data_IF_645011216912
#
_entry.id   IF_645011216912
#
_cell.length_a   1.000
_cell.length_b   1.000
_cell.length_c   1.000
_cell.angle_alpha   90.00
_cell.angle_beta   90.00
_cell.angle_gamma   90.00
#
_symmetry.space_group_name_H-M   'P 1'
#
loop_
_entity.id
_entity.type
_entity.pdbx_description
1 polymer ?
#
# COMPACT_ATOMS: atom_id res chain seq x y z
N UNK A 1 -4.27 -27.58 18.72
CA UNK A 1 -3.91 -26.20 17.98
C UNK A 1 -3.87 -26.75 16.79
N UNK A 2 -2.31 -26.67 16.24
CA UNK A 2 -1.52 -26.89 14.98
C UNK A 2 -2.32 -27.71 13.95
N UNK A 3 -2.05 -29.28 14.70
CA UNK A 3 -2.94 -30.35 14.38
C UNK A 3 -3.99 -30.25 13.34
N UNK A 4 -4.81 -29.52 14.22
CA UNK A 4 -6.74 -29.27 13.83
C UNK A 4 -6.09 -28.20 12.59
N UNK A 5 -5.73 -27.31 12.74
CA UNK A 5 -4.89 -26.59 11.74
C UNK A 5 -4.64 -27.37 10.17
N UNK A 6 -3.67 -28.30 10.30
CA UNK A 6 -3.11 -29.17 9.45
C UNK A 6 -4.16 -30.06 8.88
N UNK A 7 -5.01 -30.58 9.73
CA UNK A 7 -5.94 -31.59 9.17
C UNK A 7 -6.98 -30.97 8.17
N UNK A 8 -7.75 -29.31 9.02
CA UNK A 8 -8.37 -28.21 7.76
C UNK A 8 -7.84 -28.40 6.46
N UNK A 9 -6.32 -27.69 6.77
CA UNK A 9 -5.96 -27.62 5.48
C UNK A 9 -5.77 -28.26 4.25
N UNK A 10 -5.46 -29.53 5.14
CA UNK A 10 -5.29 -31.22 4.26
C UNK A 10 -6.61 -31.43 3.26
N UNK A 11 -7.75 -31.10 4.31
CA UNK A 11 -9.31 -31.18 3.96
C UNK A 11 -9.44 -30.44 2.64
N UNK A 12 -9.23 -28.95 2.96
CA UNK A 12 -9.12 -27.85 1.62
C UNK A 12 -8.64 -28.45 0.58
N UNK A 13 -7.17 -28.53 0.70
CA UNK A 13 -6.37 -29.19 -0.27
C UNK A 13 -7.38 -30.59 -1.01
N UNK A 14 -7.41 -31.50 -0.20
CA UNK A 14 -8.26 -32.53 -1.10
C UNK A 14 -9.30 -31.84 -1.67
N UNK A 15 -10.52 -31.25 -1.04
CA UNK A 15 -12.11 -31.10 -1.90
C UNK A 15 -11.33 -30.13 -2.99
N UNK A 16 -10.81 -29.09 -2.91
CA UNK A 16 -10.19 -28.33 -4.21
C UNK A 16 -9.56 -29.02 -5.34
N UNK A 17 -8.92 -29.99 -4.66
CA UNK A 17 -8.06 -31.14 -5.69
C UNK A 17 -9.40 -31.62 -6.46
N UNK A 18 -10.06 -32.26 -6.03
CA UNK A 18 -10.94 -33.43 -6.34
C UNK A 18 -12.25 -32.41 -7.43
N UNK A 19 -12.54 -31.26 -7.04
CA UNK A 19 -13.60 -30.28 -7.73
C UNK A 19 -12.38 -30.11 -8.87
N UNK A 20 -10.74 -28.88 -8.65
CA UNK A 20 -10.66 -28.75 -10.10
C UNK A 20 -10.49 -29.90 -10.76
N UNK A 21 -10.11 -31.33 -10.64
CA UNK A 21 -9.84 -32.47 -11.42
C UNK A 21 -11.22 -32.70 -12.15
N UNK A 22 -12.25 -32.36 -11.37
CA UNK A 22 -13.88 -32.91 -11.92
C UNK A 22 -13.86 -31.55 -12.93
N UNK A 23 -13.34 -30.78 -12.92
CA UNK A 23 -13.54 -29.09 -13.93
C UNK A 23 -12.51 -29.40 -15.13
N UNK A 24 -11.58 -30.17 -14.62
CA UNK A 24 -10.66 -30.40 -16.19
C UNK A 24 -9.99 -29.56 -15.62
N UNK A 25 -8.99 -29.29 -14.67
CA UNK A 25 -7.68 -29.30 -14.36
C UNK A 25 -6.81 -30.38 -14.13
N UNK A 26 -5.58 -30.19 -13.90
CA UNK A 26 -4.54 -31.49 -14.13
C UNK A 26 -3.45 -31.15 -13.69
N UNK A 27 -2.61 -31.89 -13.29
CA UNK A 27 -0.97 -31.83 -12.76
C UNK A 27 -0.33 -31.44 -14.29
N UNK A 28 -1.02 -31.55 -15.65
CA UNK A 28 0.03 -31.23 -16.85
C UNK A 28 -0.64 -29.63 -16.94
N UNK A 29 0.20 -29.07 -16.11
CA UNK A 29 -0.01 -27.36 -16.10
C UNK A 29 -0.33 -26.44 -17.23
N UNK A 30 -1.05 -25.33 -17.24
CA UNK A 30 -1.17 -24.35 -18.42
C UNK A 30 0.66 -24.13 -18.49
N UNK A 31 0.31 -23.18 -19.46
CA UNK A 31 2.06 -22.55 -20.36
C UNK A 31 2.52 -21.77 -18.93
N UNK A 32 2.06 -20.84 -18.45
CA UNK A 32 2.08 -19.91 -17.46
C UNK A 32 2.19 -20.99 -16.13
N UNK A 33 1.77 -21.62 -16.20
CA UNK A 33 1.57 -22.85 -14.65
C UNK A 33 3.05 -23.91 -14.71
N UNK A 34 3.85 -23.61 -16.21
CA UNK A 34 4.80 -24.74 -16.46
C UNK A 34 6.14 -23.61 -16.03
N UNK A 35 5.97 -22.46 -16.41
CA UNK A 35 7.01 -21.27 -16.15
C UNK A 35 7.14 -21.53 -14.68
N UNK A 36 6.07 -20.94 -14.25
CA UNK A 36 5.85 -20.71 -12.53
C UNK A 36 6.64 -21.82 -12.14
N UNK A 37 5.78 -23.32 -12.29
CA UNK A 37 6.89 -24.39 -11.60
C UNK A 37 8.32 -24.67 -11.70
N UNK A 38 8.88 -24.14 -13.07
CA UNK A 38 10.13 -24.34 -13.70
C UNK A 38 10.87 -22.89 -12.53
N UNK A 39 10.41 -22.09 -12.89
CA UNK A 39 10.90 -20.82 -11.35
C UNK A 39 11.14 -21.50 -10.42
N UNK A 40 10.01 -21.69 -9.52
CA UNK A 40 10.11 -22.28 -7.89
C UNK A 40 10.76 -23.39 -8.00
N UNK A 41 11.08 -24.69 -8.89
CA UNK A 41 11.96 -25.71 -9.14
C UNK A 41 13.07 -25.28 -8.72
N UNK A 42 13.91 -24.26 -9.65
CA UNK A 42 15.12 -24.02 -9.61
C UNK A 42 15.54 -22.69 -8.79
N UNK A 43 14.28 -21.90 -7.85
CA UNK A 43 14.65 -20.99 -6.94
C UNK A 43 14.74 -22.31 -5.58
N UNK A 44 14.10 -23.29 -5.55
CA UNK A 44 14.41 -24.46 -4.52
C UNK A 44 15.69 -24.86 -4.57
N UNK A 45 16.19 -25.29 -5.71
CA UNK A 45 17.22 -25.85 -6.14
C UNK A 45 18.45 -25.05 -6.13
N UNK A 46 18.38 -23.66 -5.57
CA UNK A 46 19.68 -22.88 -5.59
C UNK A 46 19.28 -22.30 -4.05
N UNK A 47 17.91 -22.53 -3.30
CA UNK A 47 18.34 -22.22 -2.27
C UNK A 47 19.11 -23.45 -1.60
N UNK A 48 19.08 -24.58 -1.87
CA UNK A 48 19.87 -26.14 -1.48
C UNK A 48 21.55 -25.47 -1.36
N UNK A 49 21.72 -25.06 -3.14
CA UNK A 49 23.05 -24.85 -3.02
C UNK A 49 23.65 -23.21 -2.55
N UNK A 50 23.02 -22.76 -1.93
CA UNK A 50 23.04 -21.60 -1.19
C UNK A 50 23.95 -21.98 0.38
N UNK A 51 22.45 -22.82 0.85
CA UNK A 51 22.39 -23.53 2.18
C UNK A 51 23.29 -24.98 1.96
N UNK A 52 24.42 -24.96 1.13
CA UNK A 52 25.27 -26.35 0.88
C UNK A 52 25.11 -28.00 1.30
N UNK A 53 23.50 -27.61 0.96
CA UNK A 53 22.99 -28.81 0.47
C UNK A 53 22.62 -29.49 -0.93
N UNK A 54 22.78 -30.49 -1.09
CA UNK A 54 22.37 -31.53 -2.17
C UNK A 54 20.49 -31.09 -2.05
N UNK A 55 20.21 -31.39 -3.68
CA UNK A 55 18.42 -30.80 -3.39
C UNK A 55 17.72 -31.41 -3.04
N UNK A 56 17.94 -33.06 -2.74
CA UNK A 56 17.17 -34.25 -2.31
C UNK A 56 17.38 -34.29 -0.21
N UNK A 57 18.64 -33.75 0.35
CA UNK A 57 18.93 -33.58 1.30
C UNK A 57 18.30 -32.04 2.04
N UNK A 58 17.95 -30.96 1.02
CA UNK A 58 17.32 -29.89 1.59
C UNK A 58 16.08 -30.05 1.61
N UNK A 59 15.52 -30.47 0.76
CA UNK A 59 14.23 -31.15 0.60
C UNK A 59 13.55 -31.95 1.94
N UNK A 60 14.50 -32.61 2.25
CA UNK A 60 14.06 -33.14 3.56
C UNK A 60 14.66 -32.68 4.93
N UNK A 61 15.35 -31.67 4.53
CA UNK A 61 15.66 -31.05 6.15
C UNK A 61 14.71 -29.85 6.38
N UNK A 62 13.98 -29.64 5.15
CA UNK A 62 13.02 -27.97 4.93
C UNK A 62 11.84 -28.87 5.63
N UNK A 63 11.15 -30.18 4.98
CA UNK A 63 9.99 -30.64 4.61
C UNK A 63 9.83 -31.74 5.14
N UNK A 64 11.37 -32.13 6.15
CA UNK A 64 10.83 -33.37 6.95
C UNK A 64 11.40 -34.58 6.45
N UNK A 65 11.91 -35.63 6.56
CA UNK A 65 12.92 -36.65 6.41
C UNK A 65 12.46 -37.83 5.63
N UNK A 66 10.73 -37.62 5.71
CA UNK A 66 10.33 -38.36 4.60
C UNK A 66 9.80 -38.15 3.28
N UNK A 67 9.85 -36.64 3.39
CA UNK A 67 9.62 -35.94 1.94
C UNK A 67 10.99 -36.43 0.70
N UNK A 68 10.44 -36.62 -0.11
CA UNK A 68 11.35 -37.06 -1.64
C UNK A 68 11.33 -35.78 -1.98
N UNK A 69 12.04 -35.10 -3.02
CA UNK A 69 11.79 -34.96 -4.61
C UNK A 69 10.57 -35.31 -5.41
N UNK A 70 10.67 -36.19 -5.66
CA UNK A 70 9.24 -36.19 -6.39
C UNK A 70 8.12 -36.00 -5.28
N UNK A 71 7.96 -36.47 -4.21
CA UNK A 71 6.50 -35.62 -3.64
C UNK A 71 6.78 -34.44 -3.37
N UNK A 72 7.50 -33.82 -3.14
CA UNK A 72 7.61 -32.39 -3.43
C UNK A 72 7.24 -31.69 -4.45
N UNK A 73 7.84 -32.13 -5.97
CA UNK A 73 7.78 -31.88 -6.92
C UNK A 73 6.25 -31.93 -7.42
N UNK A 74 5.57 -32.92 -6.62
CA UNK A 74 4.13 -33.32 -6.89
C UNK A 74 3.41 -32.57 -6.58
N UNK A 75 3.56 -32.28 -5.09
CA UNK A 75 2.63 -30.74 -4.18
C UNK A 75 2.91 -30.05 -4.90
N UNK A 76 4.41 -29.03 -5.13
CA UNK A 76 4.29 -27.93 -5.88
C UNK A 76 3.42 -27.73 -7.27
N UNK A 77 3.47 -28.77 -8.05
CA UNK A 77 2.62 -29.17 -9.36
C UNK A 77 0.26 -29.07 -8.76
N UNK A 78 0.70 -29.75 -7.83
CA UNK A 78 -0.70 -29.52 -7.52
C UNK A 78 -0.80 -28.06 -6.77
N UNK A 79 -0.27 -27.27 -6.04
CA UNK A 79 -0.41 -26.33 -5.47
C UNK A 79 -0.46 -25.16 -6.52
N UNK A 80 0.37 -25.02 -7.26
CA UNK A 80 0.12 -24.33 -8.97
C UNK A 80 -1.35 -24.82 -9.81
N UNK A 81 -1.54 -25.82 -9.73
CA UNK A 81 -2.92 -26.40 -10.21
C UNK A 81 -3.72 -25.61 -9.38
N UNK A 82 -3.81 -25.62 -7.98
CA UNK A 82 -4.91 -25.01 -7.28
C UNK A 82 -4.96 -24.09 -7.39
N UNK A 83 -3.98 -22.76 -7.45
CA UNK A 83 -3.71 -21.55 -7.82
C UNK A 83 -4.31 -21.09 -9.45
N UNK A 84 -4.24 -21.57 -10.08
CA UNK A 84 -4.78 -21.79 -11.52
C UNK A 84 -6.48 -22.29 -11.63
N UNK A 85 -7.13 -22.73 -10.65
CA UNK A 85 -8.26 -23.21 -10.16
C UNK A 85 -9.20 -22.00 -10.21
N UNK A 86 -8.56 -21.83 -8.44
CA UNK A 86 -8.63 -20.62 -7.75
C UNK A 86 -9.10 -19.41 -8.54
N UNK A 87 -7.96 -19.36 -9.49
CA UNK A 87 -7.82 -18.00 -10.31
C UNK A 87 -9.23 -17.77 -11.47
N UNK A 88 -9.11 -19.10 -12.10
CA UNK A 88 -10.34 -19.18 -12.81
C UNK A 88 -11.94 -19.23 -12.55
N UNK A 89 -11.86 -18.95 -10.95
CA UNK A 89 -13.23 -18.97 -10.42
C UNK A 89 -13.61 -17.38 -10.12
N UNK A 90 -12.15 -17.02 -9.51
CA UNK A 90 -12.52 -15.54 -9.27
C UNK A 90 -12.49 -14.88 -10.56
N UNK A 91 -11.92 -15.06 -11.89
CA UNK A 91 -12.13 -14.17 -12.85
C UNK A 91 -13.19 -14.58 -13.30
N UNK A 92 -14.14 -15.46 -13.43
CA UNK A 92 -15.54 -15.68 -13.82
C UNK A 92 -16.42 -14.74 -13.01
N UNK A 93 -15.90 -14.36 -11.57
CA UNK A 93 -16.94 -13.58 -10.82
C UNK A 93 -17.07 -12.13 -11.77
N UNK A 94 -18.64 -11.70 -11.45
CA UNK A 94 -19.16 -10.84 -12.57
C UNK A 94 -20.27 -10.05 -11.45
N UNK A 95 -19.66 -8.48 -10.81
CA UNK A 95 -20.93 -7.64 -9.91
C UNK A 95 -21.22 -6.63 -10.80
N UNK A 96 -22.48 -6.76 -10.59
CA UNK A 96 -23.87 -5.75 -11.31
C UNK A 96 -23.73 -3.86 -10.51
N UNK A 97 -24.09 -3.00 -11.51
CA UNK A 97 -23.93 -1.92 -10.93
C UNK A 97 -25.24 -1.91 -9.70
N UNK A 98 -26.13 -2.54 -9.52
CA UNK A 98 -27.00 -2.77 -8.24
C UNK A 98 -25.91 -3.19 -7.17
N UNK A 99 -25.35 -4.29 -7.30
CA UNK A 99 -24.26 -4.65 -5.95
C UNK A 99 -23.17 -3.68 -5.68
N UNK A 100 -23.14 -2.97 -6.45
CA UNK A 100 -22.51 -1.35 -6.11
C UNK A 100 -22.55 -0.45 -4.98
N UNK A 101 -23.97 -0.45 -5.67
CA UNK A 101 -24.87 0.64 -5.19
C UNK A 101 -25.77 0.14 -3.80
N UNK A 102 -25.79 -1.33 -3.54
CA UNK A 102 -26.28 -1.70 -2.11
C UNK A 102 -25.22 -1.57 -1.18
N UNK A 103 -23.70 -1.71 -1.90
CA UNK A 103 -22.46 -1.82 -0.77
C UNK A 103 -21.87 -0.15 -0.43
N UNK A 104 -22.25 -0.03 -0.98
CA UNK A 104 -22.01 1.60 -1.32
C UNK A 104 -23.00 2.37 -0.06
N UNK A 105 -24.35 1.69 -0.33
CA UNK A 105 -25.69 2.44 0.94
C UNK A 105 -25.34 1.74 2.26
N UNK A 106 -24.97 0.40 2.34
CA UNK A 106 -24.52 -0.21 3.68
C UNK A 106 -22.97 -0.07 4.15
N UNK A 107 -22.32 0.62 3.24
CA UNK A 107 -21.19 0.87 3.79
C UNK A 107 -20.62 2.56 3.69
N UNK A 108 -21.48 3.60 3.14
CA UNK A 108 -21.13 5.00 3.03
C UNK A 108 -20.44 5.61 4.16
N UNK A 109 -20.77 5.56 5.17
CA UNK A 109 -19.94 5.82 6.37
C UNK A 109 -17.90 5.75 6.13
N UNK A 110 -17.90 4.50 5.60
CA UNK A 110 -16.25 3.95 5.50
C UNK A 110 -16.11 4.25 4.58
N UNK A 111 -16.88 4.66 3.18
CA UNK A 111 -16.28 4.36 1.65
C UNK A 111 -16.66 6.22 0.97
N UNK A 112 -16.97 6.64 1.48
CA UNK A 112 -16.96 8.06 1.37
C UNK A 112 -15.61 9.01 1.97
N UNK A 113 -15.10 10.00 1.03
CA UNK A 113 -14.38 10.57 1.23
C UNK A 113 -14.46 11.67 2.23
N UNK A 114 -13.73 12.25 3.60
CA UNK A 114 -14.20 13.33 4.70
C UNK A 114 -12.61 14.04 4.24
N UNK A 115 -12.78 15.18 3.90
CA UNK A 115 -12.18 16.72 3.71
C UNK A 115 -12.58 17.35 5.19
N UNK A 116 -11.52 17.85 6.04
CA UNK A 116 -11.24 18.05 7.35
C UNK A 116 -10.12 18.67 7.61
N UNK A 117 -9.96 20.12 8.59
CA UNK A 117 -8.60 20.00 9.25
C UNK A 117 -8.47 19.76 10.39
N UNK A 118 -7.41 19.52 11.17
CA UNK A 118 -7.41 19.01 12.54
C UNK A 118 -6.08 19.24 13.09
N UNK A 119 -6.16 20.39 14.24
CA UNK A 119 -5.06 20.37 15.07
C UNK A 119 -4.72 19.77 16.02
N UNK A 120 -3.84 19.26 16.76
CA UNK A 120 -3.56 18.35 17.89
C UNK A 120 -2.89 19.13 19.20
N UNK A 121 -3.22 19.29 19.88
CA UNK A 121 -2.36 20.26 21.22
C UNK A 121 -2.03 19.16 21.98
N UNK A 122 -0.99 19.20 22.55
CA UNK A 122 -0.25 17.76 23.26
C UNK A 122 -0.27 18.38 24.71
N UNK A 123 -0.79 17.59 25.37
CA UNK A 123 -1.48 17.90 26.73
C UNK A 123 -0.01 16.75 27.53
N UNK A 124 1.02 16.41 26.76
CA UNK A 124 1.89 15.80 27.74
C UNK A 124 3.22 16.78 28.07
N UNK A 125 3.37 16.79 29.10
CA UNK A 125 4.40 17.19 30.14
C UNK A 125 5.49 17.02 29.71
N UNK A 126 6.64 17.44 29.48
CA UNK A 126 8.23 17.51 29.15
C UNK A 126 9.42 16.67 30.14
N UNK A 127 9.72 15.92 29.81
CA UNK A 127 10.55 15.66 30.72
C UNK A 127 11.85 16.12 30.66
N UNK A 128 12.33 16.45 32.04
CA UNK A 128 13.61 16.86 32.10
C UNK A 128 14.86 16.34 32.00
N UNK A 129 16.08 17.01 32.36
CA UNK A 129 17.26 15.96 32.47
C UNK A 129 17.91 16.34 33.44
N UNK A 130 18.24 15.69 34.92
CA UNK A 130 18.80 16.26 36.02
C UNK A 130 20.33 16.09 35.91
N UNK A 131 21.12 16.33 36.77
CA UNK A 131 22.56 17.25 36.72
C UNK A 131 23.77 16.15 36.26
N UNK A 132 22.71 14.93 36.70
CA UNK A 132 23.83 13.69 36.14
C UNK A 132 23.53 13.00 34.87
N UNK A 133 22.69 13.73 34.32
CA UNK A 133 22.35 13.74 32.51
C UNK A 133 21.16 12.30 31.85
N UNK A 134 20.13 11.82 33.27
CA UNK A 134 19.43 11.29 33.52
C UNK A 134 18.12 11.96 32.99
N UNK A 135 17.38 11.11 32.30
CA UNK A 135 15.78 11.98 32.27
C UNK A 135 15.36 11.71 33.71
N UNK A 136 14.58 12.68 33.67
CA UNK A 136 13.44 12.90 35.12
C UNK A 136 12.34 12.79 34.54
N UNK A 137 11.02 11.74 33.99
CA UNK A 137 9.72 11.84 34.06
C UNK A 137 9.09 13.13 34.48
N UNK A 138 8.17 13.87 33.99
CA UNK A 138 6.73 14.87 34.80
C UNK A 138 6.08 14.12 35.55
N UNK A 139 5.99 15.21 37.07
CA UNK A 139 5.19 14.17 38.11
C UNK A 139 3.73 14.01 37.31
N UNK A 140 3.18 13.73 38.27
CA UNK A 140 1.44 13.22 37.73
C UNK A 140 0.75 14.91 38.09
N UNK A 141 1.35 15.93 38.51
CA UNK A 141 0.97 17.53 38.81
C UNK A 141 1.11 17.63 37.54
N UNK A 142 2.64 17.84 37.28
CA UNK A 142 3.00 18.42 35.72
C UNK A 142 2.08 18.15 34.70
N UNK A 143 2.12 16.86 34.65
CA UNK A 143 1.05 16.04 33.74
C UNK A 143 -0.45 16.70 33.42
N UNK A 144 -0.95 16.61 35.04
CA UNK A 144 -2.18 17.12 35.07
C UNK A 144 -2.41 18.64 34.32
N UNK A 145 -1.06 20.00 35.08
CA UNK A 145 -0.99 20.96 34.56
C UNK A 145 -1.32 21.00 32.81
N UNK A 146 -0.62 20.43 32.29
CA UNK A 146 -0.38 20.09 30.87
C UNK A 146 -1.25 19.51 29.91
N UNK A 147 -1.91 19.02 30.46
CA UNK A 147 -3.49 18.28 30.17
C UNK A 147 -4.79 19.57 30.15
N UNK A 148 -4.52 20.07 31.51
CA UNK A 148 -5.52 21.40 31.32
C UNK A 148 -5.35 22.59 30.48
N UNK A 149 -3.95 23.06 30.00
CA UNK A 149 -3.17 23.71 29.35
C UNK A 149 -3.86 23.29 27.78
N UNK A 150 -3.54 22.25 27.71
CA UNK A 150 -3.99 21.84 25.91
C UNK A 150 -5.66 22.20 26.33
N UNK A 151 -6.08 21.59 27.14
CA UNK A 151 -7.94 22.13 26.42
C UNK A 151 -8.35 23.36 26.32
N UNK A 152 -7.64 24.05 27.52
CA UNK A 152 -7.55 25.90 27.31
C UNK A 152 -7.31 26.28 25.80
N UNK A 153 -5.78 25.71 25.44
CA UNK A 153 -5.68 26.14 24.57
C UNK A 153 -6.87 25.83 23.17
N UNK A 154 -7.03 24.73 23.40
CA UNK A 154 -7.65 23.95 22.27
C UNK A 154 -9.69 24.60 22.15
N UNK A 155 -9.92 24.98 23.22
CA UNK A 155 -11.31 25.83 23.46
C UNK A 155 -10.45 26.98 22.46
N UNK A 156 -9.40 27.63 23.18
CA UNK A 156 -9.53 28.99 22.55
C UNK A 156 -9.38 28.91 21.38
N UNK A 157 -8.27 27.81 20.69
CA UNK A 157 -8.12 27.69 18.88
C UNK A 157 -9.74 27.42 18.53
N UNK A 158 -10.63 26.90 18.81
CA UNK A 158 -11.92 26.91 18.20
C UNK A 158 -12.84 28.10 18.55
N UNK A 159 -12.60 28.99 19.72
CA UNK A 159 -13.27 29.88 19.84
C UNK A 159 -12.67 31.41 18.60
N UNK A 160 -11.17 31.48 18.52
CA UNK A 160 -10.98 32.33 17.72
C UNK A 160 -11.14 32.21 16.05
N UNK A 161 -11.53 30.99 15.91
CA UNK A 161 -12.12 30.48 14.42
C UNK A 161 -13.04 30.54 14.15
N UNK A 162 -14.28 30.38 15.29
CA UNK A 162 -15.53 30.70 15.40
C UNK A 162 -15.48 32.48 15.03
N UNK A 163 -14.42 33.11 15.73
CA UNK A 163 -14.52 34.52 15.41
C UNK A 163 -14.21 35.22 14.44
N UNK A 164 -13.72 34.53 13.63
CA UNK A 164 -13.27 34.45 11.79
C UNK A 164 -12.11 34.29 11.78
N UNK A 165 -11.17 33.79 12.28
CA UNK A 165 -10.11 33.85 12.62
C UNK A 165 -9.34 32.12 11.44
N UNK A 166 -8.75 32.60 10.86
CA UNK A 166 -7.80 31.58 10.03
C UNK A 166 -7.59 29.92 10.57
N UNK A 167 -7.82 28.58 10.15
CA UNK A 167 -7.80 27.81 10.95
C UNK A 167 -6.39 27.32 11.23
N UNK A 168 -5.79 27.15 9.92
CA UNK A 168 -4.45 26.79 9.89
C UNK A 168 -3.24 27.71 10.43
N UNK A 169 -3.72 29.11 10.13
CA UNK A 169 -2.79 30.37 10.82
C UNK A 169 -2.67 29.87 12.26
N UNK A 170 -3.83 30.49 13.03
CA UNK A 170 -3.71 30.50 14.64
C UNK A 170 -3.32 28.77 15.39
N UNK A 171 -3.54 27.99 14.26
CA UNK A 171 -3.11 26.03 14.35
C UNK A 171 -1.83 26.46 14.06
N UNK A 172 -1.00 27.00 13.33
CA UNK A 172 0.07 26.72 12.50
C UNK A 172 0.85 27.86 14.33
N UNK A 173 0.38 29.07 14.75
CA UNK A 173 0.95 29.80 16.50
C UNK A 173 1.30 28.68 17.29
N UNK A 174 0.71 27.50 17.32
CA UNK A 174 0.49 26.75 18.33
C UNK A 174 1.93 25.62 18.09
N UNK A 175 2.18 25.21 16.44
CA UNK A 175 3.14 23.88 16.08
C UNK A 175 4.51 24.92 16.36
N UNK A 176 4.26 26.37 15.94
CA UNK A 176 5.47 26.71 15.72
C UNK A 176 6.13 27.26 17.89
N UNK A 177 5.38 27.15 18.58
CA UNK A 177 5.17 27.29 20.15
C UNK A 177 5.58 25.79 20.69
N UNK A 178 5.08 24.50 19.99
CA UNK A 178 5.92 23.23 20.32
C UNK A 178 5.65 22.44 18.73
N UNK A 179 7.13 21.26 19.18
CA UNK A 179 6.70 20.28 17.83
C UNK A 179 5.91 19.47 18.37
N UNK A 180 5.35 18.95 19.27
CA UNK A 180 4.17 17.86 19.89
C UNK A 180 3.13 18.62 19.38
N UNK A 181 2.88 19.92 18.98
CA UNK A 181 1.67 19.98 18.15
C UNK A 181 1.74 19.99 17.17
N UNK A 182 0.56 19.62 16.52
CA UNK A 182 0.11 19.27 15.24
C UNK A 182 -0.62 19.87 14.02
N UNK A 183 -0.96 20.44 12.99
CA UNK A 183 -2.09 20.94 12.28
C UNK A 183 -2.05 20.13 10.93
N UNK A 184 -2.99 19.68 10.06
CA UNK A 184 -3.26 19.16 8.79
C UNK A 184 -4.52 19.77 8.54
N UNK A 185 -4.45 19.81 7.19
CA UNK A 185 -5.62 19.68 6.38
C UNK A 185 -5.50 18.02 5.61
N UNK A 186 -6.45 17.70 5.16
CA UNK A 186 -6.74 16.10 5.12
C UNK A 186 -7.93 15.59 4.24
N UNK A 187 -7.68 15.17 3.52
CA UNK A 187 -8.79 13.80 2.65
C UNK A 187 -8.72 12.41 2.83
N UNK A 188 -9.47 11.87 3.74
CA UNK A 188 -9.60 10.27 3.70
C UNK A 188 -11.07 9.75 3.93
N UNK A 189 -10.52 8.50 3.55
CA UNK A 189 -11.86 7.57 3.26
C UNK A 189 -12.38 7.52 5.01
N UNK A 190 -13.68 7.15 5.08
CA UNK A 190 -14.02 7.24 6.34
C UNK A 190 -13.54 5.89 7.07
N UNK A 191 -13.41 4.90 6.80
CA UNK A 191 -12.38 3.84 7.19
C UNK A 191 -10.99 3.80 7.89
N UNK A 192 -10.57 4.87 7.15
CA UNK A 192 -9.55 5.75 7.55
C UNK A 192 -9.40 6.92 8.81
N UNK A 193 -10.80 7.24 9.15
CA UNK A 193 -10.53 8.06 9.42
C UNK A 193 -10.05 7.77 11.45
N UNK A 194 -9.33 8.83 12.33
CA UNK A 194 -9.35 8.36 13.63
C UNK A 194 -10.49 8.12 13.99
N UNK A 195 -10.54 7.15 15.29
CA UNK A 195 -11.50 6.71 16.28
C UNK A 195 -12.24 7.38 17.21
N UNK A 196 -11.18 8.63 17.73
CA UNK A 196 -11.28 9.60 17.98
C UNK A 196 -12.52 10.81 18.36
N UNK A 197 -12.48 10.76 16.60
CA UNK A 197 -13.48 12.06 16.46
C UNK A 197 -14.29 11.22 14.96
N UNK A 198 -14.15 10.04 14.64
CA UNK A 198 -14.43 9.58 13.55
C UNK A 198 -16.28 9.35 13.45
N UNK A 199 -16.78 9.15 14.56
CA UNK A 199 -18.22 9.01 14.73
C UNK A 199 -18.88 10.74 14.81
N UNK A 200 -18.16 11.72 14.94
CA UNK A 200 -18.30 12.73 14.81
C UNK A 200 -18.64 13.97 13.45
N UNK A 201 -17.28 13.02 12.59
CA UNK A 201 -16.96 13.24 11.59
C UNK A 201 -18.13 12.44 10.51
N UNK A 202 -18.59 11.43 10.73
CA UNK A 202 -19.55 10.33 10.08
C UNK A 202 -20.85 11.10 10.29
N UNK A 203 -21.63 11.79 10.95
CA UNK A 203 -22.57 12.33 11.77
C UNK A 203 -23.33 12.96 10.50
N UNK A 204 -24.39 12.40 9.66
CA UNK A 204 -24.83 13.51 8.44
C UNK A 204 -25.34 14.18 8.89
N UNK A 205 -25.93 14.82 10.33
CA UNK A 205 -26.01 16.52 10.59
C UNK A 205 -24.85 17.41 10.05
N UNK A 206 -23.70 16.85 9.95
CA UNK A 206 -22.61 17.99 9.80
C UNK A 206 -22.63 18.92 8.88
N UNK A 207 -22.18 19.99 9.02
CA UNK A 207 -22.22 21.24 7.66
C UNK A 207 -20.73 21.47 7.65
N UNK A 208 -20.21 22.17 6.64
CA UNK A 208 -19.11 22.97 6.39
C UNK A 208 -18.96 23.84 7.20
N UNK A 209 -17.45 23.94 8.48
CA UNK A 209 -17.55 24.46 9.18
C UNK A 209 -17.53 24.18 10.58
N UNK A 210 -18.60 23.22 11.02
CA UNK A 210 -18.95 22.51 11.97
C UNK A 210 -17.80 21.89 12.58
N UNK A 211 -17.45 22.51 13.88
CA UNK A 211 -16.20 22.05 14.77
C UNK A 211 -16.41 21.65 16.48
N UNK A 212 -15.14 20.41 16.72
CA UNK A 212 -15.68 20.12 18.27
C UNK A 212 -14.19 19.77 18.42
N UNK A 213 -13.98 20.07 20.02
CA UNK A 213 -12.76 19.41 20.66
C UNK A 213 -12.80 18.06 21.49
N UNK A 214 -11.85 17.07 20.63
CA UNK A 214 -12.03 15.73 21.11
C UNK A 214 -10.69 15.72 22.20
N UNK A 215 -10.83 14.79 23.41
CA UNK A 215 -10.19 14.58 24.95
C UNK A 215 -9.43 13.42 23.91
N UNK A 216 -8.13 13.40 24.33
CA UNK A 216 -7.53 11.87 23.96
C UNK A 216 -6.25 11.58 25.25
N UNK A 217 -5.93 10.61 25.18
CA UNK A 217 -5.09 10.33 26.11
C UNK A 217 -3.77 10.95 26.25
N UNK A 218 -3.10 11.88 25.10
CA UNK A 218 -2.28 12.47 25.36
C UNK A 218 -2.34 14.30 25.18
N UNK A 219 -3.36 14.63 25.05
CA UNK A 219 -3.83 15.67 24.33
C UNK A 219 -5.05 16.18 23.56
N UNK A 220 -5.52 17.13 23.56
CA UNK A 220 -7.21 17.42 22.67
C UNK A 220 -6.62 17.56 20.99
N UNK A 221 -7.67 17.13 19.94
CA UNK A 221 -7.96 17.19 18.99
C UNK A 221 -9.23 18.73 18.73
N UNK A 222 -8.68 19.57 17.72
CA UNK A 222 -10.03 20.35 17.55
C UNK A 222 -9.94 20.05 15.98
N UNK A 223 -10.96 19.94 15.96
CA UNK A 223 -11.46 19.32 14.54
C UNK A 223 -12.43 20.29 13.44
N UNK A 224 -12.20 20.59 12.31
CA UNK A 224 -13.28 21.54 11.59
C UNK A 224 -13.24 20.33 10.17
N UNK A 225 -15.00 20.11 9.81
CA UNK A 225 -15.58 19.38 8.89
C UNK A 225 -15.66 20.60 7.70
N UNK A 226 -15.18 20.02 6.77
CA UNK A 226 -15.25 20.90 5.61
C UNK A 226 -16.47 20.28 4.41
N UNK A 227 -15.97 19.24 4.04
CA UNK A 227 -16.77 18.07 3.46
C UNK A 227 -17.02 16.56 3.83
N UNK A 228 -18.47 16.05 2.87
CA UNK A 228 -18.33 14.74 2.68
C UNK A 228 -19.03 14.50 1.72
N UNK A 229 -17.99 13.80 0.60
CA UNK A 229 -18.57 12.79 -0.89
C UNK A 229 -18.20 11.39 -1.34
N UNK A 230 -18.52 11.11 -2.28
CA UNK A 230 -18.17 10.26 -3.00
C UNK A 230 -16.88 10.55 -3.79
N UNK A 231 -15.50 9.67 -3.90
CA UNK A 231 -14.72 10.07 -4.69
C UNK A 231 -15.07 9.02 -5.59
N UNK A 232 -15.59 9.40 -6.91
CA UNK A 232 -15.15 8.69 -8.53
C UNK A 232 -14.18 8.82 -9.26
N UNK A 233 -13.30 9.50 -8.54
CA UNK A 233 -12.24 9.70 -9.16
C UNK A 233 -11.04 8.24 -9.71
N UNK A 234 -11.48 8.31 -11.34
CA UNK A 234 -10.81 6.95 -11.75
C UNK A 234 -9.43 6.67 -11.51
N UNK A 235 -8.90 5.32 -11.13
CA UNK A 235 -7.98 5.04 -10.94
C UNK A 235 -6.99 4.53 -11.83
N UNK A 236 -5.66 5.07 -12.29
CA UNK A 236 -5.11 4.85 -13.49
C UNK A 236 -3.98 3.45 -12.90
N UNK A 237 -4.00 2.90 -14.38
CA UNK A 237 -2.28 2.32 -14.81
C UNK A 237 -1.70 2.83 -15.36
N UNK A 238 0.08 2.73 -14.61
CA UNK A 238 0.68 3.35 -15.52
C UNK A 238 2.22 2.33 -15.38
N UNK A 239 3.20 2.89 -16.52
CA UNK A 239 4.16 2.47 -16.11
C UNK A 239 5.28 3.73 -15.90
N UNK A 240 6.93 3.70 -15.60
CA UNK A 240 7.42 4.32 -15.31
C UNK A 240 9.00 4.52 -15.61
N UNK A 241 10.05 5.02 -15.87
CA UNK A 241 11.09 5.13 -15.94
C UNK A 241 11.87 6.24 -14.82
N UNK A 242 12.40 5.98 -14.10
CA UNK A 242 13.06 7.30 -12.82
C UNK A 242 14.20 7.03 -13.70
N UNK A 243 14.93 8.38 -13.66
CA UNK A 243 16.45 8.66 -14.11
C UNK A 243 16.75 9.29 -12.91
N UNK A 244 17.50 9.03 -11.63
CA UNK A 244 18.20 10.05 -11.12
C UNK A 244 19.03 10.56 -11.53
N UNK A 245 18.88 12.20 -10.72
CA UNK A 245 20.12 13.02 -11.31
C UNK A 245 21.24 12.45 -10.19
N UNK A 246 22.97 12.43 -10.61
CA UNK A 246 23.61 12.16 -9.49
C UNK A 246 24.10 13.50 -8.34
N UNK A 247 24.16 12.63 -7.22
CA UNK A 247 24.24 13.58 -6.01
C UNK A 247 25.88 13.91 -6.18
N UNK A 248 26.65 15.04 -6.63
CA UNK A 248 27.70 15.48 -6.91
C UNK A 248 28.06 15.98 -5.26
N UNK A 249 29.12 15.31 -4.30
CA UNK A 249 29.60 15.51 -3.60
C UNK A 249 30.98 16.09 -3.87
N UNK A 250 30.97 17.06 -3.39
CA UNK A 250 32.07 18.64 -3.41
C UNK A 250 31.75 18.39 -1.91
N UNK A 251 32.68 17.48 -1.54
CA UNK A 251 33.44 17.95 -0.07
C UNK A 251 33.88 19.68 0.09
N UNK A 252 33.34 20.72 0.43
CA UNK A 252 33.66 21.65 0.96
C UNK A 252 34.25 21.50 2.54
N UNK A 253 35.35 21.60 3.00
CA UNK A 253 35.48 21.67 4.05
C UNK A 253 35.36 22.61 4.87
N UNK A 254 34.82 23.72 4.41
CA UNK A 254 34.77 25.09 4.69
C UNK A 254 33.21 25.04 5.90
N UNK A 255 32.44 24.42 5.45
CA UNK A 255 30.81 24.44 5.61
C UNK A 255 30.44 23.19 6.61
N UNK A 256 30.33 23.57 8.18
CA UNK A 256 29.86 22.70 8.86
C UNK A 256 28.24 22.60 8.89
N UNK A 257 27.57 23.16 8.22
CA UNK A 257 25.98 23.44 8.77
C UNK A 257 24.90 23.22 7.57
N UNK A 258 25.40 22.66 5.77
CA UNK A 258 24.42 22.10 5.17
C UNK A 258 25.03 20.96 4.30
N UNK A 259 24.09 20.14 4.43
CA UNK A 259 24.37 18.48 4.03
C UNK A 259 24.15 18.88 2.44
N UNK A 260 24.58 19.87 1.77
CA UNK A 260 24.81 19.87 0.02
C UNK A 260 24.84 18.74 -0.63
N UNK A 261 25.38 17.49 0.06
CA UNK A 261 25.24 16.55 -0.83
C UNK A 261 24.00 15.54 -1.20
N UNK A 262 22.86 16.53 -0.44
CA UNK A 262 21.14 15.63 -1.03
C UNK A 262 20.63 16.60 -1.68
N UNK A 263 21.28 17.64 -2.28
CA UNK A 263 20.64 18.38 -3.73
C UNK A 263 21.75 18.37 -5.02
N UNK A 264 20.78 17.31 -5.90
CA UNK A 264 22.11 17.70 -7.61
C UNK A 264 21.58 19.20 -7.63
N UNK A 265 22.97 19.16 -8.68
CA UNK A 265 23.60 20.22 -9.90
C UNK A 265 22.57 20.44 -10.65
N UNK A 266 22.02 21.66 -11.29
CA UNK A 266 21.10 21.97 -12.64
C UNK A 266 21.98 20.70 -13.46
N UNK A 267 23.48 21.01 -13.50
CA UNK A 267 24.05 20.07 -14.79
C UNK A 267 23.56 18.64 -14.56
N UNK A 268 23.70 18.22 -13.39
CA UNK A 268 22.97 16.54 -12.74
C UNK A 268 21.66 16.30 -13.16
N UNK A 269 20.86 17.75 -13.21
CA UNK A 269 19.70 17.46 -13.57
C UNK A 269 19.21 17.46 -15.28
N UNK A 270 20.15 18.10 -15.60
CA UNK A 270 20.22 18.62 -17.08
C UNK A 270 20.24 16.97 -17.67
N UNK A 271 21.17 16.60 -17.15
CA UNK A 271 21.90 15.06 -17.20
C UNK A 271 21.01 13.97 -17.53
N UNK A 272 20.03 13.87 -16.00
CA UNK A 272 19.28 12.74 -15.71
C UNK A 272 18.23 13.18 -17.09
N UNK A 273 18.01 14.24 -16.99
CA UNK A 273 16.53 14.99 -18.61
C UNK A 273 17.15 14.36 -20.08
N UNK A 274 18.19 14.41 -20.37
CA UNK A 274 18.90 14.46 -21.45
C UNK A 274 18.22 12.68 -21.30
N UNK A 275 18.91 11.79 -20.85
CA UNK A 275 18.93 10.40 -20.50
C UNK A 275 17.34 9.40 -20.85
N UNK A 276 16.64 10.52 -19.96
CA UNK A 276 15.19 10.45 -19.82
C UNK A 276 14.50 10.67 -21.63
N UNK A 277 14.68 11.65 -22.11
CA UNK A 277 14.54 12.09 -23.52
C UNK A 277 15.05 10.86 -24.02
N UNK A 278 16.36 10.81 -24.40
CA UNK A 278 16.95 9.26 -25.05
C UNK A 278 16.18 8.55 -24.55
N UNK A 279 15.72 8.17 -23.42
CA UNK A 279 14.87 6.53 -23.59
C UNK A 279 13.43 6.44 -24.27
N UNK A 280 12.71 7.58 -24.11
CA UNK A 280 11.56 8.11 -24.50
C UNK A 280 11.72 8.07 -25.99
N UNK A 281 12.67 8.88 -26.87
CA UNK A 281 12.95 8.62 -28.10
C UNK A 281 13.51 7.32 -28.65
N UNK A 282 13.82 6.34 -27.72
CA UNK A 282 14.45 5.20 -28.27
C UNK A 282 12.98 4.28 -28.13
N UNK A 283 11.90 3.83 -27.44
CA UNK A 283 10.60 4.12 -27.38
C UNK A 283 9.39 3.98 -28.50
N UNK A 284 9.79 5.38 -28.72
CA UNK A 284 9.51 5.79 -30.01
C UNK A 284 9.72 6.01 -31.31
N UNK A 285 11.04 5.25 -31.56
CA UNK A 285 11.26 4.73 -32.56
C UNK A 285 11.01 3.45 -32.64
N UNK A 286 11.14 2.37 -31.54
CA UNK A 286 10.32 1.04 -31.45
C UNK A 286 9.14 0.55 -31.91
N UNK A 287 8.98 -0.55 -31.22
CA UNK A 287 7.24 -0.90 -31.38
C UNK A 287 6.18 -0.20 -30.62
N UNK A 288 6.37 0.39 -30.13
CA UNK A 288 5.26 2.06 -28.82
C UNK A 288 4.36 0.99 -28.50
N UNK A 289 4.91 -0.38 -27.61
CA UNK A 289 4.18 -1.14 -26.84
C UNK A 289 4.34 -0.74 -25.56
N UNK A 290 3.64 -1.21 -24.29
CA UNK A 290 3.41 -1.58 -23.19
C UNK A 290 5.00 -2.30 -22.57
N UNK A 291 4.87 -3.30 -23.09
CA UNK A 291 6.17 -4.57 -23.49
C UNK A 291 7.25 -4.22 -24.15
N UNK A 292 7.36 -3.18 -24.30
CA UNK A 292 8.76 -2.66 -25.49
C UNK A 292 9.23 -1.73 -23.94
N UNK A 293 8.09 -0.68 -23.69
CA UNK A 293 8.33 -0.06 -22.70
C UNK A 293 8.65 -0.78 -21.36
N UNK A 294 8.25 -1.63 -21.06
CA UNK A 294 8.25 -2.44 -19.50
C UNK A 294 10.01 -2.92 -19.77
N UNK A 295 10.28 -3.28 -20.72
CA UNK A 295 11.70 -4.03 -21.15
C UNK A 295 12.99 -2.82 -21.22
N UNK A 296 12.70 -1.83 -21.56
CA UNK A 296 13.34 -0.09 -21.14
C UNK A 296 13.45 -0.10 -19.67
N UNK A 297 12.08 0.04 -18.79
CA UNK A 297 12.30 0.39 -17.41
C UNK A 297 12.94 -1.02 -16.55
N UNK A 298 13.16 -2.07 -16.76
CA UNK A 298 13.77 -3.23 -15.93
C UNK A 298 15.32 -2.43 -16.18
N UNK A 299 15.38 -2.68 -17.64
CA UNK A 299 17.04 -2.28 -17.94
C UNK A 299 17.62 -0.96 -17.26
N UNK A 300 16.73 -0.10 -17.24
CA UNK A 300 17.24 1.42 -17.18
C UNK A 300 16.16 2.14 -15.87
N UNK A 301 15.31 1.92 -15.18
CA UNK A 301 14.83 2.44 -13.97
C UNK A 301 15.24 2.12 -12.98
N UNK A 302 16.09 3.39 -12.23
CA UNK A 302 16.31 3.62 -11.00
C UNK A 302 15.51 3.45 -9.92
N UNK A 303 14.02 3.69 -9.81
CA UNK A 303 13.06 2.88 -9.14
C UNK A 303 13.02 1.27 -8.84
N UNK A 304 13.42 0.95 -7.33
CA UNK A 304 13.97 -0.53 -7.41
C UNK A 304 12.48 -0.90 -7.06
N UNK A 305 11.81 -0.16 -6.37
CA UNK A 305 10.07 -0.74 -6.35
C UNK A 305 9.73 -1.18 -7.61
N UNK A 306 9.48 -0.61 -8.58
CA UNK A 306 8.57 -1.14 -9.70
C UNK A 306 9.74 -1.71 -11.02
N UNK A 307 10.74 -1.19 -10.77
CA UNK A 307 12.12 -1.74 -12.22
C UNK A 307 11.47 -3.17 -12.54
N UNK A 308 11.42 -3.86 -11.90
CA UNK A 308 11.37 -5.40 -11.91
C UNK A 308 10.14 -6.13 -12.20
N UNK A 309 9.03 -5.08 -12.33
CA UNK A 309 8.01 -5.11 -12.89
C UNK A 309 7.75 -4.55 -14.26
N UNK A 310 9.14 -3.91 -14.40
CA UNK A 310 8.54 -3.05 -16.16
C UNK A 310 7.99 -1.79 -15.73
N UNK A 311 8.59 -0.93 -14.47
CA UNK A 311 7.66 -0.01 -14.18
C UNK A 311 6.68 0.08 -13.67
N UNK A 312 5.41 -1.01 -13.51
CA UNK A 312 4.34 -0.95 -13.48
C UNK A 312 3.60 -0.11 -11.85
N UNK A 313 2.54 0.48 -12.31
CA UNK A 313 2.22 0.89 -10.79
C UNK A 313 0.40 0.74 -11.32
N UNK A 314 -0.30 -0.23 -10.95
CA UNK A 314 -1.71 -0.26 -10.87
C UNK A 314 -2.55 0.18 -10.05
N UNK A 315 -3.87 0.62 -10.48
CA UNK A 315 -4.88 1.32 -9.58
C UNK A 315 -4.34 2.96 -8.80
N UNK A 316 -2.89 3.22 -9.31
CA UNK A 316 -3.15 4.57 -8.65
C UNK A 316 -3.69 5.33 -8.11
N UNK A 317 -3.93 6.36 -7.43
CA UNK A 317 -5.07 6.90 -7.12
C UNK A 317 -4.60 8.80 -6.99
N UNK A 318 -5.40 9.68 -7.31
CA UNK A 318 -4.98 10.99 -7.15
C UNK A 318 -4.72 11.32 -5.81
N UNK A 319 -3.12 11.79 -5.87
CA UNK A 319 -2.63 11.98 -4.28
C UNK A 319 -1.88 11.32 -4.06
N UNK A 320 -1.82 9.96 -4.56
CA UNK A 320 -0.70 8.93 -4.58
C UNK A 320 0.54 9.04 -4.38
N UNK A 321 1.03 9.68 -5.95
CA UNK A 321 2.35 10.03 -6.69
C UNK A 321 2.95 11.31 -5.88
N UNK A 322 4.41 11.79 -6.26
CA UNK A 322 4.93 12.93 -6.69
C UNK A 322 3.69 13.51 -7.09
N UNK A 323 3.64 15.38 -6.93
CA UNK A 323 2.60 16.34 -7.43
C UNK A 323 3.05 16.76 -8.80
N UNK A 324 3.92 16.76 -9.44
CA UNK A 324 4.46 16.72 -10.97
C UNK A 324 3.90 15.85 -11.61
N UNK A 325 4.37 14.15 -10.74
CA UNK A 325 4.16 13.01 -11.90
C UNK A 325 2.09 12.64 -11.38
N UNK A 326 1.72 13.14 -10.73
CA UNK A 326 0.35 13.01 -9.61
C UNK A 326 -0.71 13.87 -10.93
N UNK A 327 -0.01 15.36 -11.14
CA UNK A 327 -0.66 16.23 -12.07
C UNK A 327 -0.37 15.74 -13.38
N UNK A 328 0.72 15.32 -13.96
CA UNK A 328 0.63 14.75 -15.38
C UNK A 328 -0.55 13.29 -15.63
N UNK A 329 -0.89 12.65 -14.66
CA UNK A 329 -1.84 11.59 -14.81
C UNK A 329 -3.52 12.46 -14.68
N UNK A 330 -3.40 12.94 -14.02
CA UNK A 330 -5.22 13.34 -13.03
C UNK A 330 -5.39 14.63 -13.85
N UNK A 331 -4.34 16.04 -14.15
CA UNK A 331 -4.87 17.03 -14.78
C UNK A 331 -5.48 16.54 -16.53
N UNK A 332 -4.85 15.37 -17.26
CA UNK A 332 -5.24 15.67 -18.09
C UNK A 332 -6.06 14.43 -18.72
N UNK A 333 -6.55 14.43 -19.78
CA UNK A 333 -7.52 12.98 -20.59
C UNK A 333 -6.06 12.11 -21.45
N UNK A 334 -6.11 11.00 -20.22
CA UNK A 334 -4.90 10.38 -21.19
C UNK A 334 -5.71 8.82 -22.05
N UNK A 335 -4.99 8.08 -23.12
CA UNK A 335 -5.39 6.98 -23.93
C UNK A 335 -4.32 6.46 -23.48
N UNK A 336 -4.51 4.93 -24.15
CA UNK A 336 -3.31 3.86 -23.76
C UNK A 336 -2.02 4.36 -24.87
N UNK A 337 -1.08 4.33 -24.30
CA UNK A 337 0.17 4.98 -25.32
C UNK A 337 0.26 5.69 -24.98
N UNK A 338 -0.32 6.68 -24.48
CA UNK A 338 0.03 8.28 -23.98
C UNK A 338 1.57 8.35 -23.10
N UNK A 339 2.63 9.58 -23.31
CA UNK A 339 3.86 9.34 -22.80
C UNK A 339 4.10 10.36 -22.44
N UNK A 340 4.76 10.70 -21.12
CA UNK A 340 5.36 11.87 -20.18
C UNK A 340 6.62 11.83 -20.34
N UNK A 341 7.48 12.98 -20.28
CA UNK A 341 8.42 13.36 -18.74
C UNK A 341 8.19 14.74 -18.25
N UNK A 342 8.46 14.22 -17.18
CA UNK A 342 7.92 15.17 -15.67
C UNK A 342 9.41 15.28 -14.90
N UNK A 343 9.97 16.06 -14.24
CA UNK A 343 11.11 16.41 -13.08
C UNK A 343 10.51 16.14 -11.82
N UNK A 344 11.10 15.38 -11.16
CA UNK A 344 10.83 15.04 -9.94
C UNK A 344 12.21 15.83 -8.79
N UNK A 345 11.73 17.05 -8.20
CA UNK A 345 12.40 17.32 -7.24
C UNK A 345 12.34 17.35 -5.61
N UNK A 346 11.46 16.07 -5.47
CA UNK A 346 11.59 15.93 -4.09
C UNK A 346 12.60 14.94 -3.54
N UNK A 347 13.03 15.48 -2.33
CA UNK A 347 14.23 14.81 -1.81
C UNK A 347 14.61 13.48 -1.77
N UNK A 348 15.82 13.08 -1.70
CA UNK A 348 16.12 11.74 -2.07
C UNK A 348 15.46 10.85 -3.71
N UNK A 349 15.06 11.63 -4.08
CA UNK A 349 15.02 11.36 -5.71
C UNK A 349 14.87 12.23 -6.77
N UNK A 350 15.50 13.34 -6.75
CA UNK A 350 15.89 14.17 -8.02
C UNK A 350 15.89 13.37 -9.50
N UNK A 351 15.13 13.90 -9.83
CA UNK A 351 15.74 13.48 -11.50
C UNK A 351 14.23 13.48 -12.51
N UNK A 352 14.22 12.99 -13.31
CA UNK A 352 12.75 12.72 -14.19
C UNK A 352 12.43 11.27 -14.44
N UNK A 353 10.51 11.28 -14.48
CA UNK A 353 10.00 10.46 -14.66
C UNK A 353 9.87 10.55 -15.77
N UNK A 354 10.20 9.25 -16.89
CA UNK A 354 9.39 8.95 -18.51
C UNK A 354 8.13 7.81 -17.75
N UNK A 355 6.82 8.69 -18.33
CA UNK A 355 5.82 7.67 -17.90
C UNK A 355 5.26 7.43 -19.05
N UNK A 356 4.54 6.57 -19.13
CA UNK A 356 3.59 5.56 -19.90
C UNK A 356 2.63 5.42 -19.79
N UNK A 357 1.17 5.74 -19.92
CA UNK A 357 -0.32 5.35 -19.00
C UNK A 357 -0.37 4.24 -20.16
N UNK A 358 -1.19 3.69 -19.07
CA UNK A 358 -1.91 2.15 -19.12
C UNK A 358 -3.42 2.06 -19.83
N UNK A 359 -4.13 2.60 -18.27
CA UNK A 359 -5.62 2.32 -18.62
C UNK A 359 -6.06 3.24 -17.44
N UNK A 360 -7.28 3.93 -17.74
CA UNK A 360 -8.46 3.90 -16.35
C UNK A 360 -8.76 2.76 -16.36
N UNK A 361 -9.29 2.55 -14.58
CA UNK A 361 -9.59 1.72 -14.16
C UNK A 361 -10.54 2.09 -13.10
N UNK A 362 -11.68 1.73 -12.19
CA UNK A 362 -13.10 2.05 -11.87
C UNK A 362 -12.11 2.80 -10.71
N UNK A 363 -13.25 3.37 -10.23
CA UNK A 363 -12.72 4.57 -8.85
C UNK A 363 -12.23 3.55 -7.98
N UNK A 364 -11.37 3.74 -6.67
CA UNK A 364 -10.88 3.09 -5.80
C UNK A 364 -12.10 2.55 -4.87
N UNK A 365 -12.92 3.13 -4.53
CA UNK A 365 -14.22 2.80 -3.87
C UNK A 365 -15.11 0.87 -4.47
N UNK A 366 -14.80 1.56 -5.83
CA UNK A 366 -15.70 0.32 -6.35
C UNK A 366 -14.50 -1.00 -6.68
N UNK A 367 -13.25 -0.53 -6.46
CA UNK A 367 -12.17 -1.81 -6.55
C UNK A 367 -11.88 -2.39 -5.32
N UNK A 368 -12.05 -1.97 -4.18
CA UNK A 368 -12.22 -1.69 -2.80
C UNK A 368 -13.55 -2.97 -2.87
N UNK A 369 -15.16 -2.54 -2.74
CA UNK A 369 -16.20 -3.07 -3.03
C UNK A 369 -15.62 -4.40 -3.71
N UNK A 370 -15.43 -4.47 -5.06
CA UNK A 370 -15.04 -5.85 -5.90
C UNK A 370 -13.90 -6.91 -5.45
N UNK A 371 -13.02 -6.33 -4.40
CA UNK A 371 -12.56 -6.89 -4.02
C UNK A 371 -13.18 -7.37 -2.64
N UNK A 372 -13.99 -6.74 -1.62
CA UNK A 372 -14.65 -7.33 -0.67
C UNK A 372 -15.38 -8.18 -1.13
N UNK A 373 -16.40 -8.52 -2.35
CA UNK A 373 -17.52 -9.48 -2.98
C UNK A 373 -16.44 -10.99 -2.87
N UNK A 374 -15.42 -10.34 -4.10
CA UNK A 374 -14.29 -12.03 -4.98
C UNK A 374 -14.36 -12.32 -3.13
N UNK A 375 -13.57 -11.85 -2.07
CA UNK A 375 -13.45 -12.73 -1.20
C UNK A 375 -14.34 -13.58 -0.25
N UNK A 376 -15.58 -12.92 0.00
CA UNK A 376 -16.79 -13.48 0.21
C UNK A 376 -17.28 -15.07 -0.62
N UNK A 377 -17.03 -14.21 -1.81
CA UNK A 377 -18.01 -15.21 -2.60
C UNK A 377 -16.46 -16.39 -2.71
N UNK A 378 -15.38 -16.21 -2.66
CA UNK A 378 -14.53 -17.16 -2.57
C UNK A 378 -14.25 -18.33 -1.55
N UNK A 379 -14.41 -17.37 -0.27
CA UNK A 379 -15.26 -18.14 0.94
C UNK A 379 -16.42 -18.94 0.76
N UNK A 380 -17.27 -18.28 0.32
CA UNK A 380 -18.46 -19.74 0.19
C UNK A 380 -18.44 -20.42 -0.18
N UNK A 381 -17.33 -19.96 -1.65
CA UNK A 381 -17.61 -21.44 -2.48
C UNK A 381 -16.51 -22.28 -2.06
N UNK A 382 -15.68 -22.03 -1.35
CA UNK A 382 -14.55 -22.54 -0.46
C UNK A 382 -15.01 -23.88 0.17
N UNK A 383 -16.26 -23.01 0.95
CA UNK A 383 -17.01 -23.61 2.22
C UNK A 383 -17.90 -24.63 1.28
N UNK A 384 -18.47 -23.93 0.22
CA UNK A 384 -19.39 -25.30 -0.44
C UNK A 384 -18.96 -26.30 -0.98
N UNK A 385 -17.20 -26.23 -1.02
CA UNK A 385 -16.59 -27.80 -2.21
C UNK A 385 -16.16 -28.36 -0.75
N UNK A 386 -15.55 -27.62 0.14
CA UNK A 386 -15.15 -28.49 1.37
C UNK A 386 -16.45 -29.51 2.43
N UNK A 387 -17.72 -29.02 2.05
CA UNK A 387 -19.27 -29.46 2.23
C UNK A 387 -18.94 -31.11 2.61
N UNK A 388 -18.86 -31.74 3.66
CA UNK A 388 -18.92 -33.14 3.53
C UNK A 388 -17.46 -33.84 3.34
N UNK A 389 -16.42 -33.23 3.39
CA UNK A 389 -15.02 -34.02 3.58
C UNK A 389 -14.72 -33.86 5.09
N UNK A 390 -14.59 -34.97 5.57
CA UNK A 390 -13.90 -35.17 7.03
C UNK A 390 -12.53 -35.80 6.83
N UNK A 391 -11.52 -35.20 7.71
CA UNK A 391 -10.08 -35.48 7.86
C UNK A 391 -10.03 -37.03 8.21
N UNK A 392 -9.52 -38.21 8.53
CA UNK A 392 -9.63 -39.23 8.95
C UNK A 392 -8.10 -39.35 9.26
N UNK A 393 -7.98 -39.79 10.63
CA UNK A 393 -6.42 -39.68 10.85
C UNK A 393 -6.45 -41.05 10.29
N UNK A 394 -5.32 -41.08 9.36
CA UNK A 394 -4.98 -43.00 9.13
C UNK A 394 -3.72 -43.49 10.44
N UNK A 395 -3.33 -45.04 9.90
CA UNK A 395 -2.11 -45.06 10.86
C UNK A 395 -1.37 -44.80 10.92
N UNK A 396 -0.28 -44.04 9.92
CA UNK A 396 0.63 -43.36 9.81
C UNK A 396 0.82 -42.31 11.04
N UNK A 397 -0.62 -41.14 11.14
CA UNK A 397 -0.49 -40.09 12.37
C UNK A 397 0.28 -40.65 13.12
N UNK A 398 0.43 -41.31 14.02
CA UNK A 398 0.82 -41.65 14.98
C UNK A 398 3.34 -41.35 14.91
N UNK A 399 3.33 -41.01 13.59
CA UNK A 399 4.52 -40.64 13.46
C UNK A 399 4.72 -38.89 13.32
N UNK A 400 3.56 -38.37 13.51
CA UNK A 400 3.72 -36.88 12.99
C UNK A 400 3.98 -36.41 14.69
N UNK A 401 5.33 -35.99 15.06
CA UNK A 401 5.22 -35.54 16.40
C UNK A 401 4.83 -33.99 16.39
#
# INVERSE_FOLDING_TARGET
YFMESALNALTQVAALTDAAEKDGFSLDLSETGKETYETNLANTKNSAITSNYSYSSYIKAVYGTHMTTGIYESCLKRAIMLTEYQQAHQDALTYTDEDYTTYYDENKDNVDTFSYEVAFLSGTAPSTTDEEGNTVEATEEEQTIAMETAKANAEKLMADVEAGGDFAELAGSYTEESTANTFRATETTGSSVSTTYGDWLKDAARTEGDMEVFESTSGYYVVRFLDRYLDETPTADIRHILIKAELTQEDDPATEDVDESTIPTDEAMEAAKAEAEGLLAQWEAGDKTAESFAELAIANSDDTGSASDGGLYTQVKEGQMVDTFNDWIFDNEHAEGDTGLVENTNSGQYGWHVIYFQSWNDPAWKLNAKSTFQNDDMTSWIETITEGYEAVKADGFKYVD
#
